data_IF_182758717873
#
_entry.id   IF_182758717873
#
_cell.length_a   1.000
_cell.length_b   1.000
_cell.length_c   1.000
_cell.angle_alpha   90.00
_cell.angle_beta   90.00
_cell.angle_gamma   90.00
#
_symmetry.space_group_name_H-M   'P 1'
#
loop_
_entity.id
_entity.type
_entity.pdbx_description
1 polymer ?
#
# COMPACT_ATOMS: atom_id res chain seq x y z
N UNK A 1 -24.77 12.69 -12.26
CA UNK A 1 -23.65 11.79 -12.98
C UNK A 1 -22.40 11.37 -12.29
N UNK A 2 -22.30 10.02 -11.29
CA UNK A 2 -21.10 9.94 -10.46
C UNK A 2 -19.90 9.70 -11.42
N UNK A 3 -18.80 10.47 -10.95
CA UNK A 3 -17.45 10.17 -11.70
C UNK A 3 -17.34 9.05 -11.23
N UNK A 4 -17.09 7.75 -11.68
CA UNK A 4 -16.51 6.43 -11.36
C UNK A 4 -14.98 6.51 -11.83
N UNK A 5 -14.03 6.68 -11.37
CA UNK A 5 -12.46 7.12 -11.67
C UNK A 5 -11.89 5.09 -11.92
N UNK A 6 -11.65 5.10 -13.32
CA UNK A 6 -10.47 4.60 -13.35
C UNK A 6 -10.34 3.04 -12.64
N UNK A 7 -11.36 2.29 -12.73
CA UNK A 7 -11.09 0.51 -12.80
C UNK A 7 -10.29 0.20 -13.81
N UNK A 8 -8.50 0.17 -13.09
CA UNK A 8 -7.49 -0.58 -13.65
C UNK A 8 -7.94 -1.74 -13.45
N UNK A 9 -7.14 -2.57 -14.50
CA UNK A 9 -7.47 -4.03 -14.61
C UNK A 9 -6.76 -4.73 -13.11
N UNK A 10 -7.63 -5.18 -12.28
CA UNK A 10 -7.19 -5.99 -11.05
C UNK A 10 -5.87 -7.32 -11.23
N UNK A 11 -5.68 -7.70 -13.05
CA UNK A 11 -4.72 -8.40 -13.15
C UNK A 11 -3.52 -7.35 -13.22
N UNK A 12 -3.80 -6.34 -13.60
CA UNK A 12 -2.29 -5.11 -13.60
C UNK A 12 -1.78 -4.98 -12.11
N UNK A 13 -2.68 -4.19 -10.94
CA UNK A 13 -3.05 -3.84 -10.13
C UNK A 13 -1.52 -4.47 -9.14
N UNK A 14 -0.81 -3.91 -8.62
CA UNK A 14 -0.11 -4.29 -7.73
C UNK A 14 -0.32 -4.25 -6.45
N UNK A 15 -0.19 -5.17 -5.57
CA UNK A 15 -0.97 -5.48 -3.90
C UNK A 15 0.15 -4.36 -3.25
N UNK A 16 -0.23 -3.58 -2.22
CA UNK A 16 0.64 -2.86 -1.32
C UNK A 16 1.35 -3.45 0.16
N UNK A 17 0.43 -4.55 -0.06
CA UNK A 17 1.02 -5.38 1.14
C UNK A 17 2.02 -6.60 0.63
N UNK A 18 1.62 -6.98 -0.36
CA UNK A 18 2.91 -8.30 -1.06
C UNK A 18 3.66 -8.18 -2.56
N UNK A 19 3.41 -7.05 -2.83
CA UNK A 19 4.07 -6.92 -4.05
C UNK A 19 3.70 -7.49 -5.56
N UNK A 20 2.50 -8.53 -4.95
CA UNK A 20 2.55 -9.43 -6.15
C UNK A 20 0.98 -8.49 -7.13
N UNK A 21 1.35 -9.12 -8.43
CA UNK A 21 0.17 -8.78 -9.34
C UNK A 21 -1.13 -9.55 -9.22
N UNK A 22 -2.54 -9.16 -9.53
CA UNK A 22 -3.77 -9.79 -9.85
C UNK A 22 -4.79 -10.01 -8.21
N UNK A 23 -4.59 -9.17 -7.61
CA UNK A 23 -5.42 -8.81 -6.50
C UNK A 23 -5.08 -7.29 -5.74
N UNK A 24 -6.16 -6.53 -5.30
CA UNK A 24 -5.64 -5.50 -4.18
C UNK A 24 -5.77 -5.76 -2.94
N UNK A 25 -5.52 -4.80 -1.98
CA UNK A 25 -4.75 -4.56 -0.68
C UNK A 25 -6.35 -5.26 0.06
N UNK A 26 -7.44 -5.03 -0.29
CA UNK A 26 -9.02 -5.92 0.87
C UNK A 26 -8.77 -7.76 0.48
N UNK A 27 -7.84 -7.64 -0.90
CA UNK A 27 -8.14 -9.21 -1.01
C UNK A 27 -6.92 -10.11 -0.71
N UNK A 28 -5.89 -9.35 0.11
CA UNK A 28 -4.74 -9.88 0.05
C UNK A 28 -4.83 -10.66 1.29
N UNK A 29 -4.61 -12.10 1.02
CA UNK A 29 -4.41 -13.00 2.19
C UNK A 29 -3.05 -13.54 2.21
N UNK A 30 -2.13 -12.67 1.67
CA UNK A 30 -0.68 -13.39 1.68
C UNK A 30 0.10 -12.43 2.82
N UNK A 31 0.73 -13.62 3.94
CA UNK A 31 1.57 -13.18 4.56
C UNK A 31 3.08 -12.87 4.32
N UNK A 32 3.04 -12.90 3.45
CA UNK A 32 4.76 -12.97 2.77
C UNK A 32 5.14 -11.98 1.33
N UNK A 33 5.86 -10.72 1.35
CA UNK A 33 6.08 -10.64 0.45
C UNK A 33 6.57 -11.80 -1.19
N UNK A 34 6.39 -10.93 -2.29
CA UNK A 34 6.36 -11.84 -3.87
C UNK A 34 8.65 -12.20 -3.57
N UNK A 35 9.15 -11.85 -3.09
CA UNK A 35 10.85 -11.68 -2.73
C UNK A 35 11.20 -12.87 -1.97
N UNK A 36 10.15 -13.08 -1.02
CA UNK A 36 10.59 -13.67 0.78
C UNK A 36 10.37 -12.43 1.37
N UNK A 37 10.20 -12.56 2.77
CA UNK A 37 10.11 -11.59 3.64
C UNK A 37 8.60 -11.38 4.34
N UNK A 38 8.90 -11.26 5.61
CA UNK A 38 7.35 -10.85 6.29
C UNK A 38 6.90 -9.66 5.46
N UNK A 39 5.44 -9.78 5.48
CA UNK A 39 4.92 -8.24 5.04
C UNK A 39 4.61 -7.14 6.31
N UNK A 40 5.44 -6.29 6.00
CA UNK A 40 5.12 -4.98 7.09
C UNK A 40 3.76 -4.38 7.39
N UNK A 41 2.86 -4.17 6.16
CA UNK A 41 1.79 -4.07 6.41
C UNK A 41 0.34 -5.43 6.36
N UNK A 42 -0.75 -4.95 6.65
CA UNK A 42 -1.35 -5.69 6.83
C UNK A 42 -2.82 -5.21 6.18
N UNK A 43 -3.81 -5.96 5.64
CA UNK A 43 -5.21 -5.39 4.94
C UNK A 43 -6.35 -5.65 6.16
N UNK A 44 -6.65 -4.35 7.12
CA UNK A 44 -8.14 -4.55 7.69
C UNK A 44 -8.92 -3.83 6.83
N UNK A 45 -9.93 -5.21 7.09
CA UNK A 45 -11.64 -4.44 6.64
C UNK A 45 -11.44 -3.41 4.76
N UNK A 46 -10.85 -3.64 4.26
CA UNK A 46 -9.98 -3.33 3.43
C UNK A 46 -9.29 -1.91 3.21
N UNK A 47 -8.81 -1.49 4.68
CA UNK A 47 -7.75 -0.68 4.66
C UNK A 47 -6.09 -1.11 5.00
N UNK A 48 -5.31 -0.18 4.66
CA UNK A 48 -3.79 -0.91 4.70
C UNK A 48 -3.34 -0.52 6.07
N UNK A 49 -2.90 -1.38 6.96
CA UNK A 49 -2.62 -0.87 8.46
C UNK A 49 -0.66 -1.50 8.73
N UNK A 50 -0.47 -0.62 9.46
CA UNK A 50 0.84 -1.67 9.96
C UNK A 50 0.76 -3.34 11.03
N UNK A 51 1.18 -3.78 10.41
CA UNK A 51 1.12 -5.37 10.86
C UNK A 51 1.30 -5.23 12.23
N UNK A 52 0.10 -5.52 13.04
CA UNK A 52 0.35 -5.61 14.56
C UNK A 52 0.40 -4.18 15.08
N UNK A 53 -0.44 -3.27 14.49
CA UNK A 53 0.03 -2.26 15.38
C UNK A 53 -2.14 -1.27 14.71
N UNK A 54 -2.31 -0.45 15.19
CA UNK A 54 -3.84 0.14 14.75
C UNK A 54 -3.30 1.60 13.85
N UNK A 55 -1.82 1.31 13.40
CA UNK A 55 -1.91 2.51 12.25
C UNK A 55 -2.12 2.60 11.13
N UNK A 56 -3.03 3.24 10.63
CA UNK A 56 -3.26 3.14 8.88
C UNK A 56 -2.10 3.56 8.35
N UNK A 57 -2.07 3.45 6.98
CA UNK A 57 -1.02 3.73 5.64
C UNK A 57 -2.14 4.39 4.70
N UNK A 58 -1.10 4.96 4.72
CA UNK A 58 -1.98 5.77 3.12
C UNK A 58 -1.95 4.97 2.38
N UNK A 59 -2.77 4.42 1.46
CA UNK A 59 -2.92 3.62 0.29
C UNK A 59 -2.40 4.53 -0.92
N UNK A 60 -3.38 5.90 -0.72
CA UNK A 60 -2.96 6.86 -2.56
C UNK A 60 -1.48 7.33 -2.37
N UNK A 61 -0.97 7.24 -0.51
CA UNK A 61 1.10 7.72 -0.45
C UNK A 61 1.38 6.70 -1.30
N UNK A 62 1.41 5.73 -0.94
CA UNK A 62 1.91 4.07 -1.56
C UNK A 62 1.96 3.95 -3.30
N UNK A 63 0.51 4.27 -3.30
CA UNK A 63 0.39 4.39 -4.74
C UNK A 63 0.28 5.63 -5.93
N UNK A 64 0.61 6.41 -5.17
CA UNK A 64 1.19 7.63 -5.84
C UNK A 64 2.68 7.58 -6.35
N UNK A 65 2.86 8.67 -7.59
CA UNK A 65 4.12 8.83 -7.67
C UNK A 65 4.32 9.70 -7.21
N UNK A 66 5.86 10.53 -6.58
CA UNK A 66 5.95 11.12 -5.62
C UNK A 66 5.19 12.19 -5.90
N UNK A 67 4.62 13.40 -4.86
CA UNK A 67 3.75 14.46 -4.54
C UNK A 67 2.37 14.55 -4.73
N UNK A 68 1.75 13.17 -5.15
CA UNK A 68 -0.08 13.35 -5.22
C UNK A 68 -0.52 13.25 -3.99
N UNK A 69 -0.34 12.82 -2.79
CA UNK A 69 -0.90 12.84 -1.55
C UNK A 69 0.39 13.38 -0.58
N UNK A 70 -0.54 15.05 0.31
CA UNK A 70 0.33 15.33 1.51
C UNK A 70 -0.35 14.39 2.64
N UNK A 71 0.37 14.75 3.51
CA UNK A 71 -0.10 14.63 4.83
C UNK A 71 -1.15 15.52 5.77
N UNK A 72 -1.24 16.85 5.17
CA UNK A 72 -2.52 17.09 5.52
C UNK A 72 -3.73 16.69 4.77
N UNK A 73 -3.62 15.99 3.30
CA UNK A 73 -5.26 16.01 3.01
C UNK A 73 -5.21 14.10 4.09
N UNK A 74 -4.61 13.93 4.59
CA UNK A 74 -4.96 12.67 5.83
C UNK A 74 -4.24 12.41 6.87
N UNK A 75 -4.50 13.22 7.77
CA UNK A 75 -3.25 13.69 9.01
C UNK A 75 -3.93 12.06 9.69
N UNK A 76 -4.84 11.44 9.58
CA UNK A 76 -4.69 10.17 10.31
C UNK A 76 -3.84 9.23 9.61
N UNK A 77 -3.76 8.74 8.73
CA UNK A 77 -2.63 8.19 7.82
C UNK A 77 -1.53 8.05 7.93
N UNK A 78 -0.58 7.33 8.12
CA UNK A 78 0.75 7.45 7.56
C UNK A 78 1.38 7.01 6.70
N UNK A 79 2.14 8.33 5.87
CA UNK A 79 3.00 8.31 4.70
C UNK A 79 4.45 7.66 5.13
N UNK A 80 4.10 6.08 5.27
CA UNK A 80 4.83 5.20 5.19
C UNK A 80 4.90 3.72 4.11
N UNK A 81 5.77 3.66 4.00
CA UNK A 81 6.12 2.67 2.50
C UNK A 81 5.29 1.45 3.38
N UNK A 82 3.81 0.62 2.39
CA UNK A 82 3.44 -0.70 2.97
C UNK A 82 4.52 -1.78 2.68
N UNK A 83 5.76 -1.54 2.24
CA UNK A 83 6.15 -2.83 1.59
C UNK A 83 8.03 -2.59 3.22
N UNK A 84 7.96 -1.60 3.62
CA UNK A 84 9.21 -1.64 4.32
C UNK A 84 9.09 -0.83 5.94
N UNK A 85 8.79 0.10 6.00
CA UNK A 85 8.01 1.21 6.74
C UNK A 85 8.45 2.06 6.82
N UNK A 86 9.34 2.82 5.54
CA UNK A 86 9.82 4.06 5.48
C UNK A 86 9.34 4.95 5.36
N UNK A 87 9.48 6.26 5.93
CA UNK A 87 8.52 7.48 5.59
C UNK A 87 9.31 8.32 4.60
N UNK A 88 10.95 7.82 4.10
CA UNK A 88 11.20 8.43 3.15
C UNK A 88 10.90 8.16 1.78
N UNK A 89 9.83 7.10 0.92
CA UNK A 89 9.57 7.15 -0.17
C UNK A 89 8.45 5.99 -0.04
N UNK A 90 7.39 6.04 -1.29
CA UNK A 90 6.66 5.10 -0.85
C UNK A 90 6.50 3.68 -1.81
N UNK A 91 5.33 2.85 -1.69
CA UNK A 91 5.68 1.72 -1.99
C UNK A 91 5.96 1.23 -3.68
N UNK A 92 5.37 1.96 -4.29
CA UNK A 92 5.69 2.14 -5.95
C UNK A 92 6.91 2.90 -6.66
N UNK A 93 7.37 3.47 -5.26
CA UNK A 93 8.89 3.86 -5.85
C UNK A 93 10.01 2.90 -6.17
N UNK A 94 9.23 1.38 -5.75
CA UNK A 94 10.73 0.66 -5.48
C UNK A 94 11.80 1.12 -4.76
N UNK A 95 11.91 1.81 -4.15
CA UNK A 95 13.16 2.31 -3.53
C UNK A 95 14.09 1.69 -2.13
N UNK A 96 12.74 0.57 -1.66
CA UNK A 96 13.31 -0.41 -0.69
C UNK A 96 13.34 -1.68 -1.20
N UNK A 97 14.32 -2.42 -0.52
CA UNK A 97 14.33 -3.44 -0.77
C UNK A 97 13.22 -4.27 0.51
N UNK A 98 12.47 -5.22 -0.14
CA UNK A 98 11.49 -6.02 0.36
C UNK A 98 12.75 -6.25 1.57
N UNK A 99 12.06 -6.66 3.21
CA UNK A 99 12.60 -6.71 4.42
C UNK A 99 12.68 -8.30 4.64
#
# INVERSE_FOLDING_TARGET
PFQMGGGGDPSTSICLVCARKGHMVPGCTMGQFAGGGQVFAEARNGSLFMRGRDEEICRRWNAASSNSCHQTDHPARRHICSFCGSGNHHAFSWSCKAK
#
